data_IF_531934194134
#
_entry.id   IF_531934194134
#
_cell.length_a   1.000
_cell.length_b   1.000
_cell.length_c   1.000
_cell.angle_alpha   90.00
_cell.angle_beta   90.00
_cell.angle_gamma   90.00
#
_symmetry.space_group_name_H-M   'P 1'
#
loop_
_entity.id
_entity.type
_entity.pdbx_description
1 polymer ?
#
# COMPACT_ATOMS: atom_id res chain seq x y z
N UNK A 1 7.97 36.27 -10.94
CA UNK A 1 7.56 34.62 -11.32
C UNK A 1 8.45 33.54 -10.63
N UNK A 2 8.96 33.99 -9.44
CA UNK A 2 9.04 32.83 -8.41
C UNK A 2 8.06 32.29 -7.18
N UNK A 3 7.00 33.00 -7.61
CA UNK A 3 5.72 32.87 -6.23
C UNK A 3 5.04 31.47 -6.81
N UNK A 4 4.92 31.94 -7.89
CA UNK A 4 3.64 30.88 -8.94
C UNK A 4 4.28 29.21 -8.45
N UNK A 5 5.52 29.15 -8.91
CA UNK A 5 6.47 27.43 -8.39
C UNK A 5 6.16 26.72 -7.39
N UNK A 6 6.36 27.98 -6.28
CA UNK A 6 6.34 27.48 -4.85
C UNK A 6 5.17 27.09 -4.65
N UNK A 7 4.13 27.69 -5.02
CA UNK A 7 3.06 27.26 -4.51
C UNK A 7 2.37 25.91 -5.05
N UNK A 8 2.60 26.36 -6.40
CA UNK A 8 2.12 24.48 -7.17
C UNK A 8 3.43 23.56 -6.29
N UNK A 9 4.46 23.60 -5.90
CA UNK A 9 5.30 22.93 -5.83
C UNK A 9 4.68 22.32 -4.25
N UNK A 10 3.91 23.14 -3.36
CA UNK A 10 3.58 22.54 -2.88
C UNK A 10 2.11 21.99 -2.32
N UNK A 11 1.51 22.55 -3.22
CA UNK A 11 -0.38 21.90 -3.34
C UNK A 11 0.01 20.52 -4.14
N UNK A 12 0.84 20.21 -4.91
CA UNK A 12 1.28 18.80 -5.05
C UNK A 12 2.09 18.03 -4.15
N UNK A 13 2.52 18.44 -3.72
CA UNK A 13 3.36 18.01 -2.11
C UNK A 13 1.83 17.41 -1.45
N UNK A 14 1.10 18.17 -1.01
CA UNK A 14 0.02 17.94 0.12
C UNK A 14 -0.69 17.16 -0.51
N UNK A 15 -1.12 17.04 -1.93
CA UNK A 15 -2.06 16.01 -3.07
C UNK A 15 -1.33 14.69 -2.63
N UNK A 16 -0.22 14.64 -3.21
CA UNK A 16 0.52 13.16 -2.72
C UNK A 16 0.59 12.34 -1.26
N UNK A 17 0.62 13.47 -0.10
CA UNK A 17 0.60 13.33 1.15
C UNK A 17 -0.51 12.63 0.89
N UNK A 18 -1.79 13.28 0.88
CA UNK A 18 -3.05 12.71 0.81
C UNK A 18 -3.29 11.74 -0.06
N UNK A 19 -3.42 11.14 -1.10
CA UNK A 19 -2.90 9.82 -1.80
C UNK A 19 -2.64 8.91 -1.24
N UNK A 20 -1.27 9.23 -0.28
CA UNK A 20 -0.50 8.57 0.15
C UNK A 20 -1.25 7.83 1.85
N UNK A 21 -1.52 8.73 2.27
CA UNK A 21 -2.75 8.78 3.41
C UNK A 21 -3.63 7.77 3.50
N UNK A 22 -4.47 8.00 2.27
CA UNK A 22 -5.67 7.12 2.24
C UNK A 22 -5.22 5.92 1.47
N UNK A 23 -4.06 5.55 0.89
CA UNK A 23 -3.75 3.95 0.67
C UNK A 23 -2.95 3.48 2.21
N UNK A 24 -2.23 3.91 2.90
CA UNK A 24 -1.80 3.41 4.19
C UNK A 24 -3.63 3.55 5.19
N UNK A 25 -4.42 3.86 5.12
CA UNK A 25 -5.74 4.00 5.59
C UNK A 25 -6.17 2.66 5.00
N UNK A 26 -6.26 2.40 3.37
CA UNK A 26 -7.25 1.42 3.08
C UNK A 26 -6.03 -0.03 3.53
N UNK A 27 -4.94 -0.11 3.19
CA UNK A 27 -4.40 -1.59 3.89
C UNK A 27 -4.45 -1.76 5.23
N UNK A 28 -4.82 -0.65 5.88
CA UNK A 28 -5.07 -1.15 7.75
C UNK A 28 -6.78 -1.37 7.57
N UNK A 29 -7.25 -0.92 7.01
CA UNK A 29 -8.96 -1.74 6.57
C UNK A 29 -8.54 -3.35 6.36
N UNK A 30 -7.60 -3.68 5.66
CA UNK A 30 -7.87 -4.50 4.59
C UNK A 30 -7.35 -5.58 5.74
N UNK A 31 -6.15 -5.26 6.78
CA UNK A 31 -5.37 -5.46 7.84
C UNK A 31 -6.33 -6.26 8.90
N UNK A 32 -7.91 -5.33 9.12
CA UNK A 32 -8.68 -5.43 10.05
C UNK A 32 -9.69 -6.07 9.65
N UNK A 33 -10.36 -5.96 8.12
CA UNK A 33 -11.83 -6.54 8.24
C UNK A 33 -11.45 -6.92 6.68
N UNK A 34 -10.29 -7.46 6.27
CA UNK A 34 -10.26 -8.04 4.79
C UNK A 34 -10.20 -7.37 4.02
N UNK A 35 -9.80 -7.22 2.38
CA UNK A 35 -10.00 -6.88 1.17
C UNK A 35 -11.63 -6.79 0.66
N UNK A 36 -12.57 -7.91 0.84
CA UNK A 36 -13.85 -8.21 0.16
C UNK A 36 -14.64 -7.01 0.89
N UNK A 37 -14.05 -7.17 2.48
CA UNK A 37 -15.43 -6.57 3.27
C UNK A 37 -14.91 -5.03 3.82
N UNK A 38 -13.56 -4.80 3.41
CA UNK A 38 -13.92 -3.25 3.57
C UNK A 38 -14.64 -2.31 2.40
N UNK A 39 -15.33 -1.64 2.81
CA UNK A 39 -16.05 -0.21 1.63
C UNK A 39 -14.88 0.60 1.90
N UNK A 40 -15.36 1.66 0.84
CA UNK A 40 -14.57 3.27 0.27
C UNK A 40 -14.98 3.79 1.55
N UNK A 41 -16.52 3.51 2.75
CA UNK A 41 -16.57 4.43 4.05
C UNK A 41 -16.12 3.92 4.84
N UNK A 42 -15.29 2.53 4.76
CA UNK A 42 -14.41 2.44 6.12
C UNK A 42 -12.92 3.33 6.21
N UNK A 43 -12.54 3.50 4.36
CA UNK A 43 -11.55 3.71 4.28
C UNK A 43 -11.46 5.44 4.62
N UNK A 44 -12.51 5.91 4.55
CA UNK A 44 -12.55 7.44 4.38
C UNK A 44 -12.52 7.54 6.11
N UNK A 45 -13.07 6.52 6.42
CA UNK A 45 -13.29 7.22 8.21
C UNK A 45 -11.83 6.94 8.58
N UNK A 46 -10.97 5.71 8.52
CA UNK A 46 -9.90 5.24 8.54
C UNK A 46 -8.67 6.69 8.72
N UNK A 47 -8.82 7.05 7.56
CA UNK A 47 -8.31 8.23 6.57
C UNK A 47 -8.46 9.76 6.69
N UNK A 48 -9.93 9.81 7.95
CA UNK A 48 -10.30 11.03 8.34
C UNK A 48 -10.25 11.85 7.23
N UNK A 49 -11.25 11.25 6.01
CA UNK A 49 -11.30 11.99 4.70
C UNK A 49 -12.91 12.08 4.15
N UNK A 50 -13.37 12.73 4.07
CA UNK A 50 -14.51 12.99 3.26
C UNK A 50 -15.19 11.40 1.92
N UNK A 51 -15.86 10.79 1.72
CA UNK A 51 -15.97 9.70 0.71
C UNK A 51 -15.88 10.41 -0.85
N UNK A 52 -16.40 11.80 -0.95
CA UNK A 52 -16.21 12.42 -1.73
C UNK A 52 -14.57 12.79 -2.00
N UNK A 53 -13.93 12.88 -1.36
CA UNK A 53 -12.10 13.33 -1.36
C UNK A 53 -11.49 11.84 -1.84
N UNK A 54 -11.80 10.74 -1.48
CA UNK A 54 -11.25 9.20 -1.91
C UNK A 54 -11.80 9.09 -3.61
N UNK A 55 -13.14 9.47 -3.91
CA UNK A 55 -13.84 9.30 -5.02
C UNK A 55 -12.85 10.38 -6.15
N UNK A 56 -11.90 11.40 -5.89
CA UNK A 56 -11.27 11.99 -6.20
C UNK A 56 -9.89 11.59 -6.59
N UNK A 57 -9.60 10.82 -5.63
CA UNK A 57 -8.54 10.15 -5.67
C UNK A 57 -8.66 8.75 -6.65
N UNK A 58 -9.44 8.03 -6.39
CA UNK A 58 -9.34 7.00 -7.04
C UNK A 58 -11.24 6.70 -7.52
N UNK A 59 -11.20 6.33 -8.59
CA UNK A 59 -12.62 6.69 -9.63
C UNK A 59 -13.79 5.53 -8.84
N UNK A 60 -12.98 4.50 -8.60
CA UNK A 60 -13.77 3.56 -7.65
C UNK A 60 -13.45 2.99 -6.60
N UNK A 61 -14.00 1.70 -5.97
CA UNK A 61 -13.28 0.90 -5.53
C UNK A 61 -12.50 -0.41 -5.74
N UNK A 62 -12.17 -0.78 -6.54
CA UNK A 62 -11.35 -1.35 -7.25
C UNK A 62 -9.59 -0.76 -7.40
N UNK A 63 -10.06 0.13 -8.27
CA UNK A 63 -8.82 1.01 -8.48
C UNK A 63 -8.14 1.30 -7.15
N UNK A 64 -8.78 1.42 -5.69
CA UNK A 64 -8.24 2.26 -4.52
C UNK A 64 -7.54 0.99 -4.57
N UNK A 65 -8.26 -0.11 -4.59
CA UNK A 65 -7.68 -1.75 -3.85
C UNK A 65 -6.29 -2.17 -4.52
N UNK A 66 -6.90 -1.71 -6.09
CA UNK A 66 -5.27 -2.45 -6.71
C UNK A 66 -4.08 -1.33 -6.16
N UNK A 67 -4.47 0.05 -6.42
CA UNK A 67 -3.32 0.87 -5.69
C UNK A 67 -2.52 0.73 -4.24
N UNK A 68 -3.73 0.54 -3.42
CA UNK A 68 -3.23 0.39 -2.05
C UNK A 68 -2.76 -0.98 -2.04
N UNK A 69 -2.75 -2.13 -2.44
CA UNK A 69 -2.14 -3.41 -2.66
C UNK A 69 -0.64 -2.96 -3.07
N UNK A 70 -0.74 -2.27 -4.63
CA UNK A 70 0.57 -1.86 -4.88
C UNK A 70 1.72 -0.91 -3.84
N UNK A 71 0.70 -0.43 -3.18
CA UNK A 71 1.70 0.68 -2.21
C UNK A 71 2.31 -0.11 -0.87
N UNK A 72 1.12 -1.14 -0.58
CA UNK A 72 1.68 -2.01 0.64
C UNK A 72 2.77 -2.61 0.18
N UNK A 73 2.57 -3.30 -1.06
CA UNK A 73 4.07 -4.28 -1.52
C UNK A 73 5.23 -3.20 -2.07
N UNK A 74 5.29 -2.04 -2.58
CA UNK A 74 6.12 -1.19 -2.56
C UNK A 74 6.76 -0.95 -1.11
N UNK A 75 6.20 -0.83 -0.16
CA UNK A 75 6.48 -0.43 1.04
C UNK A 75 7.01 -1.42 1.79
N UNK A 76 6.65 -2.43 1.75
CA UNK A 76 7.36 -3.91 2.01
C UNK A 76 8.74 -4.42 1.48
N UNK A 77 8.83 -4.10 -0.17
CA UNK A 77 10.02 -3.86 -0.61
C UNK A 77 11.18 -2.96 -0.20
N UNK A 78 10.91 -1.80 0.29
CA UNK A 78 11.42 -1.03 0.67
C UNK A 78 12.11 -1.29 2.07
N UNK A 79 11.65 -1.65 3.14
CA UNK A 79 11.39 -2.03 4.21
C UNK A 79 12.27 -3.42 4.60
N UNK A 80 12.59 -4.45 3.32
CA UNK A 80 13.47 -5.04 3.17
C UNK A 80 14.61 -4.87 2.87
N UNK A 81 14.41 -3.89 1.44
CA UNK A 81 15.73 -3.42 1.37
C UNK A 81 16.37 -2.83 2.35
N UNK A 82 16.02 -1.75 2.73
CA UNK A 82 16.84 -0.93 4.18
C UNK A 82 16.75 -1.87 4.78
N UNK A 83 16.64 -2.82 5.13
CA UNK A 83 16.88 -3.98 6.08
C UNK A 83 17.97 -4.78 5.70
N UNK A 84 18.65 -4.90 4.74
CA UNK A 84 19.53 -5.84 3.90
C UNK A 84 20.94 -4.48 3.68
N UNK A 85 20.44 -3.97 3.43
CA UNK A 85 21.13 -2.40 3.29
C UNK A 85 22.49 -2.25 4.40
N UNK A 86 21.88 -2.68 5.41
CA UNK A 86 22.48 -2.44 7.37
C UNK A 86 23.41 -3.76 7.07
N UNK A 87 23.21 -5.23 6.16
CA UNK A 87 24.34 -5.48 6.28
C UNK A 87 25.23 -5.96 5.45
N UNK A 88 26.59 -6.73 5.59
CA UNK A 88 27.23 -6.63 4.40
C UNK A 88 27.81 -7.98 3.79
N UNK A 89 27.71 -9.47 4.84
CA UNK A 89 27.58 -10.77 4.33
C UNK A 89 26.27 -10.93 3.50
N UNK A 90 26.13 -12.26 2.74
CA UNK A 90 25.37 -12.50 2.24
C UNK A 90 24.37 -13.19 2.90
N UNK A 91 25.01 -13.66 4.15
CA UNK A 91 24.25 -14.77 4.81
C UNK A 91 23.69 -14.02 6.00
N UNK A 92 24.24 -12.55 6.30
CA UNK A 92 23.07 -11.65 6.78
C UNK A 92 22.32 -10.76 6.47
N UNK A 93 22.31 -10.49 5.03
CA UNK A 93 21.19 -9.91 4.14
C UNK A 93 20.18 -10.75 4.08
N UNK A 94 19.99 -12.26 3.79
CA UNK A 94 19.42 -13.45 3.97
C UNK A 94 18.60 -13.54 5.50
N UNK A 95 19.33 -13.35 6.55
CA UNK A 95 18.57 -13.11 7.38
C UNK A 95 17.93 -11.89 7.66
N UNK A 96 18.29 -10.71 7.35
CA UNK A 96 17.74 -9.78 7.90
C UNK A 96 16.16 -9.73 7.20
N UNK A 97 16.25 -10.19 5.77
CA UNK A 97 15.14 -10.35 4.99
C UNK A 97 14.03 -11.72 5.29
N UNK A 98 14.69 -12.66 6.02
CA UNK A 98 13.61 -13.49 6.30
C UNK A 98 13.05 -12.98 7.85
N UNK A 99 14.46 -12.27 8.80
CA UNK A 99 13.72 -11.60 9.91
C UNK A 99 12.59 -11.16 9.46
N UNK A 100 13.03 -9.95 8.73
CA UNK A 100 11.83 -8.37 8.10
C UNK A 100 10.53 -9.19 7.70
N UNK A 101 10.60 -10.35 6.79
CA UNK A 101 9.27 -10.92 6.13
C UNK A 101 8.66 -11.33 7.10
N UNK A 102 9.32 -12.18 8.62
CA UNK A 102 8.80 -12.94 9.24
C UNK A 102 8.25 -11.91 10.27
N UNK A 103 8.05 -10.53 10.61
CA UNK A 103 7.88 -9.93 11.76
C UNK A 103 6.73 -9.69 10.49
N UNK A 104 6.53 -9.08 9.51
CA UNK A 104 5.65 -8.53 8.41
C UNK A 104 4.51 -9.52 8.60
N UNK A 105 4.70 -10.78 8.43
CA UNK A 105 3.83 -11.69 8.21
C UNK A 105 3.20 -12.19 9.63
N UNK A 106 3.76 -11.91 11.11
CA UNK A 106 3.29 -12.20 12.27
C UNK A 106 3.05 -11.16 12.71
N UNK A 107 3.29 -9.89 12.87
CA UNK A 107 2.36 -8.64 13.12
C UNK A 107 0.89 -8.50 12.52
N UNK A 108 0.67 -8.96 11.45
CA UNK A 108 -0.70 -9.26 10.98
C UNK A 108 -0.97 -10.44 10.06
N UNK A 109 -0.86 -11.53 11.42
CA UNK A 109 -1.43 -12.78 11.35
C UNK A 109 -3.17 -12.56 10.60
N UNK A 110 -3.71 -11.85 10.46
CA UNK A 110 -4.78 -11.41 9.69
C UNK A 110 -4.81 -10.94 8.84
N UNK A 111 -3.64 -10.67 7.74
CA UNK A 111 -3.32 -9.55 6.61
C UNK A 111 -3.06 -10.82 5.50
N UNK A 112 -2.03 -11.85 6.30
CA UNK A 112 -1.55 -12.89 5.34
C UNK A 112 -2.96 -13.88 4.91
N UNK A 113 -3.53 -14.52 6.08
CA UNK A 113 -4.80 -15.10 5.69
C UNK A 113 -5.94 -14.58 4.87
N UNK A 114 -6.32 -13.10 4.80
CA UNK A 114 -6.75 -12.63 3.99
C UNK A 114 -6.10 -12.80 2.42
N UNK A 115 -5.09 -12.25 2.47
CA UNK A 115 -4.16 -12.14 0.72
C UNK A 115 -4.44 -13.91 0.57
N UNK A 116 -4.76 -14.70 0.99
CA UNK A 116 -4.78 -16.58 0.77
C UNK A 116 -5.92 -16.61 0.40
N UNK A 117 -6.92 -16.04 1.23
CA UNK A 117 -8.47 -16.06 1.01
C UNK A 117 -8.81 -15.25 -0.16
N UNK A 118 -7.87 -14.17 -0.76
CA UNK A 118 -8.54 -13.68 -1.86
C UNK A 118 -7.30 -13.86 -2.94
N UNK A 119 -7.30 -15.54 -2.96
CA UNK A 119 -6.25 -15.96 -4.55
C UNK A 119 -6.95 -15.38 -5.87
N UNK A 120 -8.58 -15.02 -5.97
CA UNK A 120 -8.92 -14.86 -7.42
C UNK A 120 -8.65 -13.45 -7.51
N UNK A 121 -8.07 -12.20 -6.86
CA UNK A 121 -7.59 -11.26 -6.99
C UNK A 121 -6.34 -11.10 -7.17
N UNK A 122 -5.41 -11.99 -6.33
CA UNK A 122 -4.14 -12.02 -6.53
C UNK A 122 -3.77 -12.42 -7.72
N UNK A 123 -4.75 -14.11 -8.40
CA UNK A 123 -4.45 -14.37 -9.91
C UNK A 123 -4.49 -13.27 -10.97
N UNK A 124 -6.10 -12.16 -10.55
CA UNK A 124 -6.01 -11.55 -11.38
C UNK A 124 -5.18 -9.94 -11.79
N UNK A 125 -3.97 -9.64 -10.66
CA UNK A 125 -3.39 -8.98 -10.79
C UNK A 125 -1.83 -9.44 -11.36
N UNK A 126 -1.93 -10.93 -11.38
CA UNK A 126 -0.72 -11.48 -11.73
C UNK A 126 -0.47 -11.70 -13.31
N UNK A 127 -1.93 -12.29 -13.98
CA UNK A 127 -2.59 -12.14 -14.56
C UNK A 127 -2.06 -10.79 -15.61
N UNK A 128 -2.47 -9.43 -15.38
CA UNK A 128 -2.40 -8.21 -15.93
C UNK A 128 -1.33 -7.39 -15.98
N UNK A 129 -0.26 -8.16 -14.72
CA UNK A 129 1.32 -7.59 -14.87
C UNK A 129 1.89 -8.42 -16.22
N UNK A 130 1.45 -9.28 -16.94
CA UNK A 130 2.25 -9.92 -18.08
C UNK A 130 2.17 -9.44 -19.21
N UNK A 131 1.15 -8.45 -19.06
CA UNK A 131 1.08 -7.33 -20.52
C UNK A 131 1.50 -6.35 -20.87
N UNK A 132 3.10 -6.00 -19.94
CA UNK A 132 3.96 -4.67 -20.15
C UNK A 132 4.87 -5.67 -20.50
N UNK A 133 5.53 -6.46 -21.56
CA UNK A 133 6.66 -6.60 -22.52
C UNK A 133 6.91 -6.01 -23.41
#
# INVERSE_FOLDING_TARGET
MSTDRATAETEVADELDRREQILDAANECFTQLGIQRTSVQDVARMAKVSRGTIYRYFVDRDVLIEAAIEHGAQRFYREVAAAMEKKTTLAEKLGAMAETNAKILLEHRTRNRLMADDAELMRHMISDGDSAV
#
